data_IF_252742815113
#
_entry.id   IF_252742815113
#
_cell.length_a   1.000
_cell.length_b   1.000
_cell.length_c   1.000
_cell.angle_alpha   90.00
_cell.angle_beta   90.00
_cell.angle_gamma   90.00
#
_symmetry.space_group_name_H-M   'P 1'
#
loop_
_entity.id
_entity.type
_entity.pdbx_description
1 polymer ?
#
# COMPACT_ATOMS: atom_id res chain seq x y z
N UNK A 1 19.49 -21.74 -19.80
CA UNK A 1 18.15 -21.87 -19.44
C UNK A 1 16.80 -21.23 -20.08
N UNK A 2 15.74 -21.49 -19.34
CA UNK A 2 15.24 -20.90 -20.46
C UNK A 2 14.85 -19.76 -20.11
N UNK A 3 14.30 -18.67 -21.37
CA UNK A 3 14.56 -16.99 -20.94
C UNK A 3 13.16 -16.48 -19.93
N UNK A 4 12.32 -17.50 -19.81
CA UNK A 4 11.09 -17.45 -19.00
C UNK A 4 12.35 -17.66 -17.42
N UNK A 5 12.71 -18.54 -17.24
CA UNK A 5 13.35 -18.68 -16.10
C UNK A 5 14.62 -17.46 -15.62
N UNK A 6 15.24 -16.59 -16.21
CA UNK A 6 16.17 -15.87 -16.42
C UNK A 6 15.42 -14.28 -16.12
N UNK A 7 14.41 -14.71 -16.90
CA UNK A 7 13.37 -12.99 -16.89
C UNK A 7 13.03 -13.15 -15.22
N UNK A 8 12.64 -14.32 -14.92
CA UNK A 8 11.81 -14.36 -13.44
C UNK A 8 12.60 -14.34 -12.38
N UNK A 9 13.83 -15.46 -12.54
CA UNK A 9 14.85 -15.09 -11.79
C UNK A 9 16.09 -14.63 -11.25
N UNK A 10 16.46 -14.06 -12.56
CA UNK A 10 17.83 -13.55 -13.17
C UNK A 10 18.30 -12.30 -12.66
N UNK A 11 16.84 -11.53 -11.73
CA UNK A 11 16.92 -10.34 -10.57
C UNK A 11 17.58 -11.03 -9.38
N UNK A 12 17.45 -12.28 -9.16
CA UNK A 12 18.09 -12.98 -8.02
C UNK A 12 19.47 -13.63 -7.80
N UNK A 13 20.12 -13.56 -9.40
CA UNK A 13 21.73 -14.04 -9.64
C UNK A 13 22.53 -13.37 -9.09
N UNK A 14 22.43 -12.47 -8.02
CA UNK A 14 23.52 -11.80 -6.86
C UNK A 14 22.76 -12.11 -5.45
N UNK A 15 21.80 -12.46 -5.39
CA UNK A 15 20.88 -12.22 -3.72
C UNK A 15 21.35 -13.54 -3.17
N UNK A 16 21.76 -12.95 -1.85
CA UNK A 16 21.90 -13.77 -0.77
C UNK A 16 20.76 -14.92 -0.56
N UNK A 17 20.65 -16.38 -0.09
CA UNK A 17 19.71 -16.63 0.52
C UNK A 17 18.61 -16.20 1.33
N UNK A 18 19.68 -15.53 2.28
CA UNK A 18 18.37 -14.76 3.24
C UNK A 18 17.66 -13.50 2.59
N UNK A 19 18.09 -12.65 1.96
CA UNK A 19 17.50 -11.90 1.00
C UNK A 19 16.34 -12.38 0.20
N UNK A 20 16.29 -13.59 -0.50
CA UNK A 20 14.77 -13.97 -0.69
C UNK A 20 14.28 -14.74 0.18
N UNK A 21 14.29 -15.20 1.31
CA UNK A 21 13.56 -15.38 2.12
C UNK A 21 12.85 -14.94 2.62
N UNK A 22 13.92 -13.37 3.18
CA UNK A 22 12.74 -12.18 3.66
C UNK A 22 12.29 -11.76 2.86
N UNK A 23 12.33 -11.39 1.61
CA UNK A 23 11.73 -11.05 0.33
C UNK A 23 10.27 -11.94 0.47
N UNK A 24 10.28 -13.20 0.20
CA UNK A 24 9.34 -14.08 0.34
C UNK A 24 8.30 -13.82 1.52
N UNK A 25 8.47 -13.45 2.63
CA UNK A 25 7.90 -13.74 3.98
C UNK A 25 7.41 -12.23 4.24
N UNK A 26 8.38 -10.96 3.70
CA UNK A 26 7.45 -9.85 3.55
C UNK A 26 6.44 -9.71 2.54
N UNK A 27 6.39 -10.38 1.32
CA UNK A 27 5.54 -10.64 0.31
C UNK A 27 4.06 -11.31 0.82
N UNK A 28 4.55 -12.46 1.91
CA UNK A 28 3.46 -12.97 2.28
C UNK A 28 2.82 -12.11 3.65
N UNK A 29 3.60 -11.31 4.79
CA UNK A 29 3.29 -10.93 5.20
C UNK A 29 2.05 -9.43 4.58
N UNK A 30 2.30 -8.81 3.28
CA UNK A 30 2.21 -8.11 2.92
C UNK A 30 0.40 -8.29 2.38
N UNK A 31 0.60 -9.74 1.36
CA UNK A 31 -0.60 -10.15 1.42
C UNK A 31 -2.01 -10.36 2.51
N UNK A 32 -1.31 -10.90 3.69
CA UNK A 32 -1.73 -11.53 4.86
C UNK A 32 -2.77 -9.80 5.16
N UNK A 33 -1.73 -8.62 5.42
CA UNK A 33 -2.10 -7.36 5.82
C UNK A 33 -3.36 -7.11 4.61
N UNK A 34 -3.43 -7.45 3.48
CA UNK A 34 -4.55 -6.69 2.94
C UNK A 34 -5.35 -7.29 2.69
N UNK A 35 -5.38 -8.54 3.14
CA UNK A 35 -6.56 -9.62 3.66
C UNK A 35 -7.34 -9.11 4.88
N UNK A 36 -6.23 -9.04 5.56
CA UNK A 36 -6.93 -8.26 7.21
C UNK A 36 -8.04 -6.93 6.99
N UNK A 37 -7.15 -6.22 5.92
CA UNK A 37 -7.76 -4.76 6.02
C UNK A 37 -9.10 -5.24 5.31
N UNK A 38 -9.34 -6.00 4.15
CA UNK A 38 -10.32 -6.19 3.74
C UNK A 38 -11.34 -6.43 4.71
N UNK A 39 -10.72 -7.38 5.67
CA UNK A 39 -12.05 -8.20 6.66
C UNK A 39 -11.67 -7.11 7.75
N UNK A 40 -10.97 -6.02 7.90
CA UNK A 40 -11.81 -5.10 8.70
C UNK A 40 -11.18 -5.57 10.20
N UNK A 41 -9.69 -6.43 10.26
CA UNK A 41 -9.28 -6.40 11.05
C UNK A 41 -8.15 -6.00 11.44
N UNK A 42 -7.67 -6.16 13.14
CA UNK A 42 -6.89 -5.47 13.85
C UNK A 42 -5.15 -5.76 12.92
N UNK A 43 -5.28 -7.11 12.40
CA UNK A 43 -4.02 -7.63 12.28
C UNK A 43 -3.30 -7.36 10.68
N UNK A 44 -4.26 -6.09 10.12
CA UNK A 44 -3.71 -5.45 9.24
C UNK A 44 -2.32 -4.42 9.47
N UNK A 45 -2.29 -4.49 10.82
CA UNK A 45 -1.18 -3.96 11.21
C UNK A 45 0.36 -4.51 11.74
N UNK A 46 -0.12 -4.79 12.76
CA UNK A 46 1.21 -6.05 12.97
C UNK A 46 1.77 -6.57 11.78
N UNK A 47 1.41 -7.20 10.98
CA UNK A 47 1.60 -7.70 9.42
C UNK A 47 2.34 -7.05 8.57
N UNK A 48 1.38 -6.00 8.46
CA UNK A 48 2.15 -4.66 7.39
C UNK A 48 3.14 -3.86 7.84
N UNK A 49 3.06 -4.09 9.10
CA UNK A 49 4.93 -3.51 10.25
C UNK A 49 5.63 -4.76 9.91
N UNK A 50 5.46 -5.92 10.18
CA UNK A 50 6.81 -6.85 10.20
C UNK A 50 7.02 -7.15 7.99
N UNK A 51 5.83 -6.83 7.10
CA UNK A 51 6.15 -6.49 5.59
C UNK A 51 6.94 -5.61 5.33
N UNK A 52 6.39 -4.14 5.98
CA UNK A 52 6.82 -3.22 5.54
C UNK A 52 8.46 -2.91 5.94
N UNK A 53 8.77 -3.21 7.06
CA UNK A 53 10.15 -3.23 7.78
C UNK A 53 11.29 -4.31 7.16
N UNK A 54 10.99 -5.24 6.68
CA UNK A 54 11.68 -6.15 5.73
C UNK A 54 11.49 -5.48 3.95
N UNK A 55 10.70 -5.30 3.83
CA UNK A 55 10.81 -3.83 2.77
C UNK A 55 11.96 -3.33 2.82
N UNK A 56 12.15 -2.10 3.69
CA UNK A 56 13.09 -0.95 3.66
C UNK A 56 14.08 -1.46 3.95
N UNK A 57 14.49 -2.95 4.73
CA UNK A 57 15.63 -3.10 5.17
C UNK A 57 16.44 -3.82 3.32
N UNK A 58 15.61 -4.74 2.83
CA UNK A 58 16.03 -4.84 1.69
C UNK A 58 16.09 -4.39 0.67
N UNK A 59 15.55 -2.74 0.31
CA UNK A 59 15.39 -1.70 -0.32
C UNK A 59 16.55 -0.94 -0.26
N UNK A 60 16.82 -0.73 0.69
CA UNK A 60 17.88 -0.14 1.21
C UNK A 60 19.20 -0.88 0.87
N UNK A 61 19.41 -2.11 0.94
CA UNK A 61 20.70 -3.01 0.45
C UNK A 61 20.87 -3.21 -1.25
N UNK A 62 19.80 -2.77 -1.89
CA UNK A 62 20.11 -3.06 -3.20
C UNK A 62 19.41 -1.28 -3.57
N UNK A 63 19.69 -0.37 -2.77
CA UNK A 63 19.97 1.33 -3.29
C UNK A 63 18.41 0.97 -4.29
N UNK A 64 17.56 0.91 -3.79
CA UNK A 64 16.02 1.44 -4.50
C UNK A 64 15.47 2.18 -3.91
N UNK A 65 15.90 3.17 -3.69
CA UNK A 65 15.44 4.72 -2.79
C UNK A 65 13.91 4.65 -2.96
N UNK A 66 12.84 4.93 -4.21
CA UNK A 66 11.86 5.27 -4.47
C UNK A 66 11.00 4.10 -4.14
N UNK A 67 11.42 2.93 -4.00
CA UNK A 67 10.76 1.85 -3.56
C UNK A 67 10.65 1.81 -1.33
N UNK A 68 12.23 1.51 -1.24
CA UNK A 68 12.16 2.58 0.78
C UNK A 68 11.55 3.54 0.66
N UNK A 69 11.26 4.59 -0.12
CA UNK A 69 10.25 5.55 0.65
C UNK A 69 8.93 5.35 0.71
N UNK A 70 8.45 4.40 -0.23
CA UNK A 70 6.46 4.18 -0.04
C UNK A 70 7.04 2.88 0.95
N UNK A 71 8.06 1.90 1.15
CA UNK A 71 7.51 1.51 2.26
C UNK A 71 7.51 1.85 3.43
N UNK A 72 8.76 2.68 3.87
CA UNK A 72 8.94 3.44 4.66
C UNK A 72 7.31 4.22 5.28
N UNK A 73 7.30 5.21 4.07
CA UNK A 73 6.03 5.48 4.41
C UNK A 73 4.46 4.57 5.00
N UNK A 74 4.45 3.38 4.41
CA UNK A 74 3.80 1.91 4.60
C UNK A 74 3.73 2.01 5.98
N UNK A 75 5.23 1.54 6.50
CA UNK A 75 5.70 1.77 7.80
C UNK A 75 5.06 2.67 8.75
N UNK A 76 4.93 3.92 8.69
CA UNK A 76 5.13 4.99 9.17
C UNK A 76 3.36 4.95 9.63
N UNK A 77 2.58 5.22 8.20
CA UNK A 77 1.49 4.76 8.60
C UNK A 77 0.88 3.57 9.03
N UNK A 78 0.87 2.75 9.12
CA UNK A 78 1.25 1.42 9.43
C UNK A 78 0.62 1.51 11.36
N UNK A 79 2.02 2.01 11.78
CA UNK A 79 1.65 2.64 13.32
C UNK A 79 0.44 3.13 13.66
N UNK A 80 0.26 4.43 12.85
CA UNK A 80 -0.20 5.14 13.27
C UNK A 80 -1.86 4.61 12.64
N UNK A 81 -2.23 3.89 11.76
CA UNK A 81 -3.14 3.33 11.94
C UNK A 81 -3.34 2.41 13.03
N UNK A 82 -2.40 1.60 13.49
CA UNK A 82 -2.60 0.67 14.93
C UNK A 82 -2.94 1.75 15.86
N UNK A 83 -2.12 3.20 16.15
CA UNK A 83 -3.08 3.42 17.07
C UNK A 83 -4.40 4.10 17.14
N UNK A 84 -4.41 4.48 15.95
CA UNK A 84 -6.33 5.05 15.50
C UNK A 84 -7.21 3.65 15.59
N UNK A 85 -6.71 2.03 14.87
CA UNK A 85 -7.70 1.23 15.62
C UNK A 85 -7.94 0.92 16.61
N UNK A 86 -7.53 1.02 17.44
CA UNK A 86 -7.04 0.50 19.14
C UNK A 86 -7.49 1.43 19.83
N UNK A 87 -7.28 2.71 19.42
CA UNK A 87 -8.48 3.88 20.50
C UNK A 87 -9.74 3.41 20.23
N UNK A 88 -10.34 3.57 21.68
CA UNK A 88 -11.77 3.56 21.74
C UNK A 88 -12.06 4.96 21.56
N UNK A 89 -13.32 5.27 20.56
CA UNK A 89 -13.82 6.53 20.37
C UNK A 89 -15.01 6.67 21.16
N UNK A 90 -15.82 5.42 21.76
CA UNK A 90 -16.90 5.67 23.14
C UNK A 90 -16.15 4.20 24.21
N UNK A 91 -16.71 4.61 24.73
CA UNK A 91 -16.79 3.31 25.92
C UNK A 91 -17.06 2.13 25.77
N UNK A 92 -18.03 1.74 24.86
CA UNK A 92 -18.32 0.60 23.93
C UNK A 92 -17.95 0.48 22.65
N UNK A 93 -17.12 1.65 22.25
CA UNK A 93 -17.12 0.93 20.51
C UNK A 93 -16.07 1.73 19.95
N UNK A 94 -15.13 1.07 19.28
CA UNK A 94 -13.95 1.48 18.53
C UNK A 94 -14.39 2.60 17.07
N UNK A 95 -13.00 2.78 16.76
CA UNK A 95 -13.61 4.14 15.03
C UNK A 95 -14.45 3.04 14.19
N UNK A 96 -15.55 3.95 13.86
CA UNK A 96 -16.00 2.89 13.23
C UNK A 96 -15.81 3.15 11.74
N UNK A 97 -15.67 2.46 11.05
CA UNK A 97 -15.73 2.81 9.30
C UNK A 97 -16.90 3.55 9.28
N UNK A 98 -16.79 4.92 8.27
CA UNK A 98 -17.33 5.63 8.02
C UNK A 98 -17.11 6.26 6.73
N UNK A 99 -17.67 7.33 6.02
CA UNK A 99 -17.46 8.12 4.84
C UNK A 99 -16.49 9.68 5.29
N UNK A 100 -16.11 9.60 4.09
CA UNK A 100 -14.74 10.74 4.39
C UNK A 100 -15.61 12.09 4.69
N UNK A 101 -15.47 13.09 5.58
CA UNK A 101 -15.87 14.23 5.88
C UNK A 101 -15.14 15.43 4.68
N UNK A 102 -16.12 16.26 4.51
CA UNK A 102 -15.31 17.74 3.92
C UNK A 102 -13.90 18.18 4.36
N UNK A 103 -13.85 18.30 5.74
CA UNK A 103 -12.23 18.41 6.23
C UNK A 103 -11.36 17.14 5.69
N UNK A 104 -11.35 16.08 6.00
CA UNK A 104 -10.89 14.68 5.25
C UNK A 104 -10.52 15.20 3.88
N UNK A 105 -11.65 15.47 3.11
CA UNK A 105 -11.19 15.50 1.51
C UNK A 105 -9.99 16.19 1.26
N UNK A 106 -9.96 18.18 2.14
CA UNK A 106 -9.24 18.86 2.01
C UNK A 106 -7.88 18.50 2.68
N UNK A 107 -7.75 17.82 3.51
CA UNK A 107 -6.76 17.11 3.85
C UNK A 107 -5.99 16.32 2.89
N UNK A 108 -6.85 15.04 2.48
CA UNK A 108 -6.56 14.00 1.05
C UNK A 108 -6.23 14.99 0.26
N UNK A 109 -6.61 16.06 -0.35
CA UNK A 109 -5.80 17.11 -1.81
C UNK A 109 -4.55 17.35 -0.99
N UNK A 110 -4.70 18.09 0.39
CA UNK A 110 -3.12 18.43 0.77
C UNK A 110 -2.37 17.24 0.92
N UNK A 111 -2.48 16.60 1.02
CA UNK A 111 -1.37 15.17 0.83
C UNK A 111 -1.06 14.92 -0.23
N UNK A 112 -2.17 14.45 -1.02
CA UNK A 112 -1.91 14.19 -2.47
C UNK A 112 -1.22 15.23 -3.29
N UNK A 113 -1.20 16.69 -3.10
CA UNK A 113 -0.53 17.94 -3.95
C UNK A 113 1.03 17.52 -3.08
N UNK A 114 0.83 17.64 -1.62
CA UNK A 114 2.19 17.37 -0.94
C UNK A 114 3.03 16.33 -1.34
N UNK A 115 2.47 15.22 -1.82
CA UNK A 115 3.53 13.67 -2.15
C UNK A 115 3.67 14.29 -3.54
N UNK A 116 3.01 14.87 -4.66
CA UNK A 116 3.55 15.05 -5.94
C UNK A 116 4.63 15.95 -5.66
N UNK A 117 4.49 17.02 -4.78
CA UNK A 117 5.65 17.90 -4.56
C UNK A 117 6.91 17.23 -4.48
N UNK A 118 6.65 16.41 -3.29
CA UNK A 118 7.98 15.70 -2.21
C UNK A 118 8.55 14.59 -2.89
N UNK A 119 7.96 13.83 -3.85
CA UNK A 119 8.52 12.82 -4.99
C UNK A 119 9.24 13.70 -6.24
N UNK A 120 8.45 14.69 -6.58
CA UNK A 120 8.85 15.47 -7.60
C UNK A 120 10.70 16.02 -7.41
N UNK A 121 10.22 16.78 -6.22
CA UNK A 121 11.54 17.02 -5.16
C UNK A 121 12.86 15.88 -5.23
N UNK A 122 12.66 14.72 -4.63
CA UNK A 122 13.36 13.59 -4.44
C UNK A 122 13.86 13.30 -6.36
N UNK A 123 12.57 13.06 -7.07
CA UNK A 123 13.06 12.32 -8.69
C UNK A 123 13.87 13.36 -9.19
N UNK A 124 13.46 14.88 -9.13
CA UNK A 124 14.66 15.79 -9.41
C UNK A 124 16.34 15.86 -8.83
N UNK A 125 16.24 15.74 -7.52
CA UNK A 125 17.82 15.66 -6.74
C UNK A 125 18.67 14.46 -7.24
N UNK A 126 17.90 13.38 -7.26
CA UNK A 126 18.37 12.19 -7.58
C UNK A 126 18.24 11.52 -9.33
N UNK A 127 18.24 12.22 -9.99
CA UNK A 127 18.05 12.69 -11.62
C UNK A 127 17.37 11.07 -12.32
N UNK A 128 16.01 11.07 -11.53
CA UNK A 128 15.30 9.86 -11.72
C UNK A 128 14.19 10.55 -13.29
N UNK A 129 14.14 11.86 -13.50
CA UNK A 129 13.08 12.10 -14.43
C UNK A 129 13.40 11.52 -15.57
N UNK A 130 13.83 10.23 -16.02
CA UNK A 130 14.41 9.25 -17.47
C UNK A 130 13.16 8.68 -17.84
N UNK A 131 12.18 8.94 -17.65
CA UNK A 131 11.23 8.53 -18.49
C UNK A 131 9.77 9.23 -18.38
N UNK A 132 8.56 8.87 -19.22
CA UNK A 132 7.09 8.93 -18.89
C UNK A 132 6.96 8.46 -17.86
N UNK A 133 7.51 7.27 -17.44
CA UNK A 133 6.84 6.35 -16.38
C UNK A 133 6.81 6.75 -15.08
N UNK A 134 7.98 8.10 -14.95
CA UNK A 134 8.18 8.48 -13.44
C UNK A 134 6.90 9.52 -12.94
N UNK A 135 6.27 10.22 -14.29
CA UNK A 135 5.16 11.02 -14.09
C UNK A 135 4.27 9.79 -13.65
N UNK A 136 4.12 8.93 -13.95
CA UNK A 136 2.76 7.94 -13.57
C UNK A 136 3.16 7.37 -12.22
N UNK A 137 4.61 6.93 -11.90
CA UNK A 137 4.74 6.53 -10.45
C UNK A 137 4.77 7.20 -9.47
N UNK A 138 4.71 9.04 -9.83
CA UNK A 138 4.60 9.91 -9.20
C UNK A 138 2.91 10.38 -8.53
N UNK A 139 2.10 10.16 -9.91
CA UNK A 139 0.32 10.36 -10.06
C UNK A 139 -0.01 9.10 -8.82
N UNK A 140 0.49 7.53 -9.25
CA UNK A 140 -0.25 6.56 -8.16
C UNK A 140 0.38 6.88 -6.65
N UNK A 141 1.94 7.20 -6.30
CA UNK A 141 2.31 7.23 -5.52
C UNK A 141 1.58 8.18 -4.69
N UNK A 142 1.17 9.35 -5.03
CA UNK A 142 0.37 9.79 -4.48
C UNK A 142 -1.33 9.72 -3.99
N UNK A 143 -1.78 8.69 -5.08
CA UNK A 143 -3.08 7.92 -4.75
C UNK A 143 -2.80 6.84 -3.63
N UNK A 144 -1.66 6.40 -3.21
CA UNK A 144 -1.49 5.48 -2.45
C UNK A 144 -1.19 6.09 -0.98
N UNK A 145 -0.57 7.09 -1.28
CA UNK A 145 -0.58 7.95 -0.17
C UNK A 145 -2.00 8.07 0.90
N UNK A 146 -2.87 9.23 -0.57
CA UNK A 146 -4.09 9.22 -0.01
C UNK A 146 -4.72 8.15 0.53
N UNK A 147 -4.78 7.06 -0.03
CA UNK A 147 -5.42 5.53 0.08
C UNK A 147 -5.04 5.16 1.92
N UNK A 148 -4.07 5.21 1.92
CA UNK A 148 -3.05 4.67 3.08
C UNK A 148 -3.24 5.33 4.74
N UNK A 149 -3.76 7.08 4.25
CA UNK A 149 -4.21 7.39 5.16
C UNK A 149 -5.57 7.45 5.38
N UNK A 150 -6.50 7.05 4.43
CA UNK A 150 -8.27 7.28 4.71
C UNK A 150 -8.11 5.84 5.43
N UNK A 151 -7.24 4.59 4.80
CA UNK A 151 -7.39 3.49 5.21
C UNK A 151 -7.28 3.32 7.12
N UNK A 152 -6.30 4.38 7.61
CA UNK A 152 -5.47 4.40 9.51
C UNK A 152 -6.99 5.37 9.64
N UNK A 153 -7.45 5.77 8.68
CA UNK A 153 -8.92 6.48 9.23
C UNK A 153 -10.05 6.07 9.19
N UNK A 154 -9.97 5.01 9.24
CA UNK A 154 -11.23 3.62 8.80
C UNK A 154 -12.66 4.18 7.74
N UNK A 155 -11.78 4.83 6.56
CA UNK A 155 -12.56 5.66 5.46
C UNK A 155 -12.97 4.45 4.69
N UNK A 156 -14.23 4.15 4.27
CA UNK A 156 -14.74 3.23 2.94
C UNK A 156 -13.52 3.93 1.64
N UNK A 157 -13.63 4.85 1.71
CA UNK A 157 -12.93 5.56 0.18
C UNK A 157 -11.69 5.33 0.20
N UNK A 158 -10.44 4.79 0.66
CA UNK A 158 -9.65 3.98 0.92
C UNK A 158 -9.25 2.94 -0.28
N UNK A 159 -10.44 2.31 -0.75
CA UNK A 159 -10.33 1.22 -1.78
C UNK A 159 -10.67 1.75 -2.82
N UNK A 160 -11.36 2.83 -3.21
CA UNK A 160 -10.94 3.86 -4.21
C UNK A 160 -9.75 4.06 -4.93
N UNK A 161 -9.28 5.27 -3.66
CA UNK A 161 -7.66 5.48 -3.97
C UNK A 161 -6.65 4.03 -4.47
N UNK A 162 -6.68 2.71 -3.77
CA UNK A 162 -6.40 1.75 -3.97
C UNK A 162 -6.17 1.39 -5.30
N UNK A 163 -7.84 1.38 -5.58
CA UNK A 163 -8.52 0.74 -6.73
C UNK A 163 -7.49 1.30 -7.87
N UNK A 164 -7.70 2.55 -7.91
CA UNK A 164 -7.36 3.51 -9.40
C UNK A 164 -5.61 3.59 -9.28
N UNK A 165 -5.33 3.43 -7.43
CA UNK A 165 -3.47 3.24 -8.00
C UNK A 165 -3.20 2.13 -8.28
N UNK A 166 -3.87 0.96 -7.99
CA UNK A 166 -3.39 -0.63 -8.67
C UNK A 166 -3.59 -0.55 -9.94
N UNK A 167 -4.90 -0.40 -10.24
CA UNK A 167 -5.17 -0.18 -11.85
C UNK A 167 -4.40 0.42 -12.56
N UNK A 168 -3.87 1.34 -12.18
CA UNK A 168 -3.08 2.32 -13.25
C UNK A 168 -1.29 1.38 -13.17
N UNK A 169 -0.94 1.00 -12.17
CA UNK A 169 -0.22 0.05 -12.02
C UNK A 169 0.24 -1.08 -12.90
N UNK A 170 -0.85 -1.68 -12.76
CA UNK A 170 -0.70 -3.02 -13.67
C UNK A 170 -0.45 -2.79 -15.18
N UNK A 171 -0.69 -1.80 -15.86
CA UNK A 171 -0.10 -1.84 -17.55
C UNK A 171 0.65 -1.29 -17.50
N UNK A 172 1.14 -0.40 -16.20
CA UNK A 172 2.87 0.61 -15.89
C UNK A 172 3.61 -0.39 -15.98
N UNK A 173 3.54 -1.48 -14.70
CA UNK A 173 4.63 -2.27 -14.33
C UNK A 173 4.58 -3.45 -15.98
N UNK A 174 3.33 -3.83 -16.45
CA UNK A 174 3.79 -4.55 -17.52
C UNK A 174 4.83 -4.04 -18.68
N UNK A 175 4.50 -2.31 -18.66
CA UNK A 175 5.50 -1.75 -19.93
C UNK A 175 6.71 -1.52 -19.52
N UNK A 176 7.12 -1.95 -17.70
CA UNK A 176 8.41 -1.62 -17.57
C UNK A 176 9.30 -3.17 -17.69
N UNK A 177 8.32 -4.10 -17.62
CA UNK A 177 8.67 -5.35 -18.08
C UNK A 177 8.90 -6.13 -16.66
N UNK A 178 8.25 -5.99 -16.02
CA UNK A 178 7.60 -6.37 -14.22
C UNK A 178 6.44 -7.16 -14.16
N UNK A 179 6.50 -8.61 -14.75
CA UNK A 179 5.72 -9.05 -14.96
C UNK A 179 4.73 -9.77 -13.63
N UNK A 180 5.68 -10.13 -12.98
CA UNK A 180 5.46 -10.92 -11.41
C UNK A 180 4.54 -9.27 -10.51
N UNK A 181 5.03 -8.62 -10.41
CA UNK A 181 4.56 -7.18 -9.96
C UNK A 181 3.59 -6.94 -10.64
N UNK A 182 3.08 -6.85 -12.01
CA UNK A 182 1.95 -6.88 -12.24
C UNK A 182 1.02 -7.43 -11.97
N UNK A 183 1.05 -9.01 -11.64
CA UNK A 183 -0.10 -10.08 -11.87
C UNK A 183 -0.46 -9.71 -10.16
N UNK A 184 0.90 -9.42 -9.40
CA UNK A 184 0.53 -8.89 -8.10
C UNK A 184 -0.44 -7.54 -7.54
N UNK A 185 -0.30 -6.86 -8.64
CA UNK A 185 -1.52 -5.41 -8.81
C UNK A 185 -3.00 -5.85 -8.98
N UNK A 186 -2.98 -6.95 -10.13
CA UNK A 186 -4.10 -7.35 -10.76
C UNK A 186 -5.05 -7.94 -9.34
N UNK A 187 -4.02 -8.68 -8.44
CA UNK A 187 -4.55 -9.55 -7.27
C UNK A 187 -4.80 -8.48 -6.21
N UNK A 188 -4.57 -6.93 -6.10
CA UNK A 188 -4.53 -5.94 -5.43
C UNK A 188 -6.08 -5.17 -5.79
N UNK A 189 -6.03 -5.19 -7.12
CA UNK A 189 -7.46 -4.38 -7.75
C UNK A 189 -8.29 -5.55 -7.20
N UNK A 190 -8.33 -6.95 -7.39
CA UNK A 190 -9.61 -7.47 -7.20
C UNK A 190 -9.43 -7.30 -5.34
N UNK A 191 -9.04 -7.33 -4.40
CA UNK A 191 -8.61 -6.93 -3.12
C UNK A 191 -9.29 -5.48 -2.45
N UNK A 192 -8.78 -4.64 -3.86
CA UNK A 192 -9.45 -3.65 -3.41
C UNK A 192 -11.12 -3.31 -3.91
N UNK A 193 -11.48 -4.06 -4.72
CA UNK A 193 -13.05 -4.14 -4.96
C UNK A 193 -13.70 -4.95 -4.08
N UNK A 194 -13.42 -6.16 -3.38
CA UNK A 194 -13.82 -6.83 -2.68
C UNK A 194 -13.85 -6.39 -1.09
N UNK A 195 -12.73 -5.60 -1.02
CA UNK A 195 -12.48 -4.59 0.27
C UNK A 195 -13.75 -3.63 0.56
N UNK A 196 -14.06 -2.46 -0.93
CA UNK A 196 -14.96 -1.77 -1.13
C UNK A 196 -16.40 -2.39 -0.51
N UNK A 197 -16.60 -3.23 -1.15
CA UNK A 197 -18.23 -4.20 -0.94
C UNK A 197 -18.31 -4.76 0.30
N UNK A 198 -17.43 -5.01 1.19
CA UNK A 198 -17.34 -5.73 2.94
C UNK A 198 -17.46 -4.78 3.37
N UNK A 199 -16.45 -3.48 2.88
CA UNK A 199 -16.93 -2.12 3.70
C UNK A 199 -18.34 -1.36 4.07
N UNK A 200 -18.46 -1.29 2.76
CA UNK A 200 -19.75 -0.88 2.23
C UNK A 200 -21.05 -1.34 3.40
N UNK A 201 -20.76 -3.05 2.93
CA UNK A 201 -21.88 -4.04 3.96
C UNK A 201 -21.85 -3.40 5.18
N UNK A 202 -20.41 -3.61 5.66
CA UNK A 202 -20.58 -2.93 7.20
C UNK A 202 -20.96 -2.02 7.80
N UNK A 203 -20.55 -0.68 6.75
CA UNK A 203 -21.06 0.70 7.12
C UNK A 203 -22.55 0.69 7.00
N UNK A 204 -22.93 0.21 6.19
CA UNK A 204 -24.85 -0.39 6.33
C UNK A 204 -25.30 -0.92 7.82
N UNK A 205 -24.58 -1.27 8.27
CA UNK A 205 -24.74 -2.42 9.16
C UNK A 205 -24.17 -1.94 10.84
N UNK A 206 -24.63 -0.97 11.23
CA UNK A 206 -23.74 -0.77 12.97
C UNK A 206 -23.33 -1.90 13.79
N UNK A 207 -24.18 -2.70 14.19
CA UNK A 207 -23.74 -3.57 15.49
C UNK A 207 -22.74 -4.20 14.76
N UNK A 208 -22.18 -4.36 13.16
CA UNK A 208 -21.09 -5.17 12.98
C UNK A 208 -19.70 -4.30 12.59
N UNK A 209 -19.95 -2.72 13.33
CA UNK A 209 -18.91 -1.87 12.49
C UNK A 209 -17.59 -1.93 13.79
N UNK A 210 -17.64 -2.98 14.87
CA UNK A 210 -16.53 -2.89 15.55
C UNK A 210 -15.28 -3.81 15.12
N UNK A 211 -13.72 -3.39 15.50
CA UNK A 211 -12.67 -4.24 15.07
C UNK A 211 -13.15 -5.52 15.44
N UNK A 212 -12.89 -6.97 14.14
CA UNK A 212 -12.79 -7.63 14.47
C UNK A 212 -11.37 -8.27 14.79
N UNK A 213 -11.18 -8.58 16.14
CA UNK A 213 -10.09 -9.35 17.05
C UNK A 213 -9.29 -10.47 16.45
#
# INVERSE_FOLDING_TARGET
>A
MSPIFEFLFGQYEGYATYQIVLEILAVLFGLASSLFSMKNSIWVYPTGIVSTSIFVYLLWQWGLLGDMIINGYYFIMSIYGWYIWTRKVTPTRYTPISKTTKNEQYISAGIFVGTLLFIYAVYDFFEKWTSWTAYVDTLTTALFFVGMWLLAKRKIENWLYLLVGNAISVPLYFYKGYTISSMLYIVFVFISIAGYFAWKKRLNNPQETGVIA
#
